data_IF_582557711438
#
_entry.id   IF_582557711438
#
_cell.length_a   1.000
_cell.length_b   1.000
_cell.length_c   1.000
_cell.angle_alpha   90.00
_cell.angle_beta   90.00
_cell.angle_gamma   90.00
#
_symmetry.space_group_name_H-M   'P 1'
#
loop_
_entity.id
_entity.type
_entity.pdbx_description
1 polymer ?
#
# COMPACT_ATOMS: atom_id res chain seq x y z
N UNK A 1 3.48 -6.06 -15.72
CA UNK A 1 3.42 -5.20 -17.07
C UNK A 1 4.61 -5.13 -17.93
N UNK A 2 4.40 -4.79 -19.14
CA UNK A 2 5.62 -4.72 -20.01
C UNK A 2 5.26 -3.73 -20.96
N UNK A 3 6.80 -2.99 -21.30
CA UNK A 3 6.39 -1.98 -22.42
C UNK A 3 6.37 -2.73 -23.49
N UNK A 4 5.82 -1.80 -24.60
CA UNK A 4 5.57 -2.47 -26.16
C UNK A 4 6.71 -2.23 -26.92
N UNK A 5 7.87 -1.84 -26.96
CA UNK A 5 8.89 -1.70 -27.48
C UNK A 5 9.61 -2.16 -27.45
N UNK A 6 10.11 -1.97 -26.24
CA UNK A 6 11.41 -2.55 -25.38
C UNK A 6 11.55 -3.79 -24.94
N UNK A 7 9.94 -4.65 -23.99
CA UNK A 7 9.43 -5.54 -23.44
C UNK A 7 9.92 -5.83 -22.01
N UNK A 8 10.59 -4.68 -21.52
CA UNK A 8 10.78 -4.27 -20.44
C UNK A 8 9.69 -4.54 -19.55
N UNK A 9 10.42 -5.00 -17.96
CA UNK A 9 9.21 -5.36 -17.07
C UNK A 9 9.08 -3.53 -16.71
N UNK A 10 8.37 -3.24 -16.34
CA UNK A 10 7.61 -2.10 -15.70
C UNK A 10 6.97 -2.05 -14.61
N UNK A 11 6.48 -3.33 -14.04
CA UNK A 11 5.66 -3.69 -12.53
C UNK A 11 5.77 -4.98 -13.02
N UNK A 12 6.07 -5.44 -11.79
CA UNK A 12 6.22 -7.03 -11.16
C UNK A 12 6.22 -7.44 -9.87
N UNK A 13 4.47 -6.79 -8.96
CA UNK A 13 4.19 -7.55 -8.13
C UNK A 13 2.94 -8.05 -7.92
N UNK A 14 3.05 -8.81 -6.77
CA UNK A 14 1.79 -9.90 -6.67
C UNK A 14 0.57 -9.08 -6.29
N UNK A 15 -0.70 -9.44 -6.34
CA UNK A 15 -1.88 -8.80 -5.72
C UNK A 15 -2.45 -9.80 -4.69
N UNK A 16 -1.75 -8.96 -3.74
CA UNK A 16 -2.31 -9.63 -1.98
C UNK A 16 -4.01 -9.35 -1.69
N UNK A 17 -4.03 -9.96 -0.36
CA UNK A 17 -5.52 -9.54 -0.25
C UNK A 17 -5.56 -8.28 0.48
N UNK A 18 -4.19 -7.05 0.90
CA UNK A 18 -3.89 -6.21 1.33
C UNK A 18 -3.97 -5.28 0.05
N UNK A 19 -3.81 -5.07 -0.95
CA UNK A 19 -3.81 -4.37 -2.25
C UNK A 19 -5.28 -3.66 -2.58
N UNK A 20 -4.61 -2.71 -2.16
CA UNK A 20 -6.56 -2.01 -2.40
C UNK A 20 -6.06 -0.73 -4.14
N UNK A 21 -7.05 -0.62 -5.01
CA UNK A 21 -6.32 0.09 -5.83
C UNK A 21 -7.71 0.95 -5.77
N UNK A 22 -7.58 2.57 -6.04
CA UNK A 22 -8.34 3.88 -6.06
C UNK A 22 -8.61 4.17 -7.04
N UNK A 23 -9.62 5.29 -7.03
CA UNK A 23 -9.76 5.97 -8.41
C UNK A 23 -9.19 7.36 -8.64
N UNK A 24 -8.48 7.74 -9.79
CA UNK A 24 -7.55 8.65 -9.27
C UNK A 24 -8.29 10.14 -9.32
N UNK A 25 -7.76 10.70 -8.35
CA UNK A 25 -8.71 12.03 -7.91
C UNK A 25 -8.60 13.61 -9.29
N UNK A 26 -9.22 13.49 -10.18
CA UNK A 26 -8.68 14.58 -11.27
C UNK A 26 -9.33 13.34 -12.44
N UNK A 27 -8.71 12.11 -12.68
CA UNK A 27 -9.38 11.52 -13.83
C UNK A 27 -9.50 10.09 -13.55
N UNK A 28 -10.94 10.15 -14.26
CA UNK A 28 -11.85 8.75 -13.90
C UNK A 28 -11.06 7.86 -14.70
N UNK A 29 -10.52 7.91 -15.20
CA UNK A 29 -9.60 7.15 -16.83
C UNK A 29 -8.56 6.23 -16.15
N UNK A 30 -8.60 6.56 -14.58
CA UNK A 30 -6.96 6.33 -14.07
C UNK A 30 -7.29 5.83 -12.79
N UNK A 31 -6.29 4.81 -12.52
CA UNK A 31 -6.72 4.54 -10.85
C UNK A 31 -4.98 4.43 -10.37
N UNK A 32 -5.09 4.51 -8.78
CA UNK A 32 -3.70 4.40 -8.37
C UNK A 32 -4.16 3.40 -7.03
N UNK A 33 -3.00 2.43 -7.06
CA UNK A 33 -2.43 1.80 -5.92
C UNK A 33 -1.05 1.69 -5.57
N UNK A 34 -0.87 0.99 -4.47
CA UNK A 34 0.35 0.36 -3.46
C UNK A 34 0.54 -0.68 -3.86
N UNK A 35 1.99 -1.07 -4.23
CA UNK A 35 2.51 -2.09 -3.75
C UNK A 35 3.87 -2.08 -3.87
N UNK A 36 5.00 -3.67 -3.36
CA UNK A 36 5.93 -3.98 -3.46
C UNK A 36 6.53 -4.62 -4.30
N UNK A 37 7.03 -3.62 -5.48
CA UNK A 37 7.63 -4.00 -6.74
C UNK A 37 8.86 -4.55 -6.93
N UNK A 38 9.13 -5.38 -7.47
CA UNK A 38 10.38 -6.22 -8.45
C UNK A 38 10.77 -6.24 -9.40
N UNK A 39 9.77 -5.07 -10.69
CA UNK A 39 10.26 -4.61 -11.90
C UNK A 39 12.22 -4.56 -11.83
N UNK A 40 12.91 -3.50 -11.47
CA UNK A 40 14.11 -3.02 -11.39
C UNK A 40 15.19 -3.95 -11.02
N UNK A 41 14.80 -5.57 -10.38
CA UNK A 41 15.66 -6.26 -9.49
C UNK A 41 15.65 -6.08 -8.27
N UNK A 42 15.20 -5.04 -7.60
CA UNK A 42 15.01 -5.04 -6.13
C UNK A 42 13.58 -4.55 -5.73
N UNK A 43 13.33 -5.09 -4.69
CA UNK A 43 12.02 -5.13 -3.38
C UNK A 43 11.76 -3.38 -3.49
N UNK A 44 11.18 -2.82 -4.09
CA UNK A 44 10.95 -1.16 -3.44
C UNK A 44 9.37 -1.42 -3.46
N UNK A 45 9.21 -0.34 -2.43
CA UNK A 45 7.93 -0.20 -2.36
C UNK A 45 7.18 1.30 -3.43
N UNK A 46 6.48 0.91 -4.06
CA UNK A 46 5.87 2.01 -5.47
C UNK A 46 4.71 2.92 -5.19
N UNK A 47 4.25 3.54 -6.13
CA UNK A 47 2.47 4.01 -6.16
C UNK A 47 2.87 4.11 -7.53
N UNK A 48 1.58 3.01 -8.18
CA UNK A 48 1.35 2.40 -9.24
C UNK A 48 0.13 3.87 -9.64
N UNK A 49 0.09 4.48 -11.10
CA UNK A 49 -0.92 4.95 -11.96
C UNK A 49 -0.93 4.32 -12.72
N UNK A 50 -2.35 3.92 -13.33
CA UNK A 50 -2.49 3.76 -14.94
C UNK A 50 -3.54 4.41 -15.13
N UNK A 51 -3.33 4.75 -17.14
CA UNK A 51 -4.36 5.62 -17.33
C UNK A 51 -5.17 4.66 -18.12
N UNK A 52 -6.40 4.74 -18.82
CA UNK A 52 -7.17 3.88 -19.74
C UNK A 52 -7.68 4.53 -20.47
N UNK A 53 -7.72 3.85 -22.06
CA UNK A 53 -8.23 4.80 -22.96
C UNK A 53 -9.88 5.20 -22.75
N UNK A 54 -10.53 4.48 -21.89
CA UNK A 54 -11.94 4.24 -21.59
C UNK A 54 -11.61 3.95 -20.23
N UNK A 55 -13.23 5.07 -19.42
CA UNK A 55 -13.47 4.97 -18.12
C UNK A 55 -13.93 3.42 -17.82
N UNK A 56 -14.77 2.50 -18.89
CA UNK A 56 -15.15 1.33 -18.58
C UNK A 56 -14.19 0.14 -18.69
N UNK A 57 -13.11 0.39 -19.00
CA UNK A 57 -11.53 -0.50 -19.02
C UNK A 57 -11.17 -0.20 -17.45
N UNK A 58 -11.36 1.26 -17.47
CA UNK A 58 -10.39 1.71 -15.76
C UNK A 58 -11.44 0.58 -14.48
N UNK A 59 -12.43 0.66 -14.58
CA UNK A 59 -13.23 -0.02 -13.95
C UNK A 59 -13.76 -1.60 -13.74
N UNK A 60 -13.57 -1.75 -15.25
CA UNK A 60 -13.02 -3.63 -14.96
C UNK A 60 -11.93 -3.95 -14.41
N UNK A 61 -10.36 -3.07 -14.81
CA UNK A 61 -9.43 -3.48 -13.86
C UNK A 61 -9.68 -3.06 -12.30
N UNK A 62 -10.30 -2.19 -11.53
CA UNK A 62 -10.77 -2.09 -10.67
C UNK A 62 -10.98 -3.22 -10.10
N UNK A 63 -12.37 -3.68 -10.45
CA UNK A 63 -13.24 -4.58 -10.13
C UNK A 63 -12.78 -6.13 -10.26
N UNK A 64 -11.64 -6.50 -11.02
CA UNK A 64 -11.14 -7.62 -11.25
C UNK A 64 -9.54 -7.55 -10.41
N UNK A 65 -9.15 -6.81 -9.64
CA UNK A 65 -7.67 -6.20 -9.34
C UNK A 65 -8.94 -6.22 -7.66
N UNK A 66 -9.99 -6.33 -7.07
CA UNK A 66 -10.03 -6.23 -5.93
C UNK A 66 -11.00 -7.91 -5.93
N UNK A 67 -11.76 -8.48 -6.75
CA UNK A 67 -11.75 -9.65 -6.45
C UNK A 67 -10.69 -10.55 -7.13
N UNK A 68 -9.54 -10.13 -7.34
CA UNK A 68 -8.36 -11.40 -7.06
C UNK A 68 -7.99 -11.04 -6.06
N UNK A 69 -7.74 -9.32 -5.01
CA UNK A 69 -6.91 -9.36 -3.88
C UNK A 69 -8.13 -10.24 -2.99
N UNK A 70 -9.62 -10.00 -2.83
CA UNK A 70 -10.51 -10.74 -1.74
C UNK A 70 -10.26 -12.22 -2.12
N UNK A 71 -10.18 -12.94 -2.84
CA UNK A 71 -9.50 -14.13 -3.59
C UNK A 71 -8.48 -14.96 -2.51
N UNK A 72 -7.39 -13.88 -2.62
CA UNK A 72 -6.22 -14.25 -1.99
C UNK A 72 -6.13 -14.15 -0.38
N UNK A 73 -7.48 -14.08 0.10
CA UNK A 73 -7.59 -14.12 1.47
C UNK A 73 -8.47 -14.95 2.08
N UNK A 74 -8.88 -16.04 1.62
CA UNK A 74 -9.59 -17.03 1.94
C UNK A 74 -8.48 -18.13 1.64
N UNK A 75 -6.96 -18.34 1.93
CA UNK A 75 -6.22 -19.12 2.02
C UNK A 75 -4.81 -18.92 2.94
N UNK A 76 -5.34 -19.19 4.18
CA UNK A 76 -5.01 -18.68 5.41
C UNK A 76 -5.54 -19.25 7.05
N UNK A 77 -6.62 -19.97 7.12
CA UNK A 77 -7.02 -20.89 8.27
C UNK A 77 -5.83 -21.24 8.73
N UNK A 78 -5.13 -20.86 9.26
CA UNK A 78 -3.72 -21.92 10.27
C UNK A 78 -4.52 -22.85 11.27
N UNK A 79 -4.71 -24.32 10.07
CA UNK A 79 -5.16 -25.56 10.55
C UNK A 79 -3.83 -25.98 11.24
N UNK A 80 -3.16 -25.90 11.53
CA UNK A 80 -1.72 -26.30 12.81
C UNK A 80 -1.91 -25.40 13.52
N UNK A 81 -2.43 -24.30 14.14
CA UNK A 81 -2.83 -23.86 15.53
C UNK A 81 -3.67 -24.68 16.02
N UNK A 82 -5.25 -24.79 15.24
CA UNK A 82 -6.20 -26.11 15.81
C UNK A 82 -5.37 -27.31 16.27
N UNK A 83 -4.68 -28.05 15.14
CA UNK A 83 -4.42 -29.41 15.30
C UNK A 83 -3.17 -29.59 16.60
N UNK A 84 -2.71 -28.18 17.33
CA UNK A 84 -1.72 -28.46 18.19
C UNK A 84 -2.46 -28.40 19.16
N UNK A 85 -3.52 -27.45 19.06
CA UNK A 85 -4.34 -26.90 20.81
C UNK A 85 -4.91 -28.47 21.30
N UNK A 86 -5.72 -29.38 20.04
CA UNK A 86 -6.19 -30.06 20.74
C UNK A 86 -5.59 -31.69 20.80
N UNK A 87 -3.85 -31.64 20.51
CA UNK A 87 -3.31 -32.52 21.40
C UNK A 87 -2.88 -32.11 22.50
N UNK A 88 -2.58 -31.07 22.98
CA UNK A 88 -2.05 -30.18 24.05
C UNK A 88 -2.98 -30.69 25.41
N UNK A 89 -4.12 -30.63 25.06
CA UNK A 89 -5.24 -30.83 26.04
C UNK A 89 -5.31 -32.70 26.53
N UNK A 90 -4.84 -33.51 25.49
CA UNK A 90 -5.36 -35.00 25.66
C UNK A 90 -2.77 -35.07 26.25
N UNK A 91 -2.45 -34.38 26.42
CA UNK A 91 -1.12 -34.57 26.80
C UNK A 91 -0.56 -34.69 28.99
N UNK A 92 -1.71 -33.84 29.37
CA UNK A 92 -1.96 -33.23 30.61
C UNK A 92 -2.54 -34.34 31.01
N UNK A 93 -1.44 -35.16 31.62
CA UNK A 93 -1.63 -36.52 32.68
C UNK A 93 -1.48 -35.84 34.42
N UNK A 94 -2.49 -35.69 35.13
CA UNK A 94 -1.89 -35.31 36.56
C UNK A 94 -0.75 -35.67 37.06
N UNK A 95 -0.18 -35.40 37.79
CA UNK A 95 0.06 -35.29 38.78
C UNK A 95 0.24 -33.86 40.16
N UNK A 96 0.28 -34.08 41.41
CA UNK A 96 -0.50 -33.62 42.46
C UNK A 96 0.60 -32.68 43.37
N UNK A 97 0.37 -31.71 43.85
CA UNK A 97 0.59 -30.81 45.14
C UNK A 97 1.49 -29.37 44.76
N UNK A 98 0.99 -28.38 46.26
CA UNK A 98 1.29 -26.96 46.40
C UNK A 98 0.65 -26.07 45.71
N UNK A 99 -0.57 -25.30 45.99
CA UNK A 99 -0.29 -24.77 48.11
C UNK A 99 -0.01 -23.01 47.71
N UNK A 100 -0.93 -22.31 47.61
CA UNK A 100 -1.11 -20.79 48.19
C UNK A 100 0.19 -19.72 47.61
N UNK A 101 -0.40 -18.72 47.24
CA UNK A 101 -0.51 -17.59 47.57
C UNK A 101 0.89 -16.67 47.14
N UNK A 102 1.01 -15.49 47.38
CA UNK A 102 0.08 -14.07 46.93
C UNK A 102 0.89 -12.99 46.24
N UNK A 103 0.60 -11.58 45.27
CA UNK A 103 1.45 -10.90 45.00
C UNK A 103 1.27 -9.49 45.89
N UNK A 104 2.94 -8.10 44.99
CA UNK A 104 2.99 -7.30 45.37
C UNK A 104 3.51 -6.60 44.11
N UNK A 105 3.08 -6.02 43.32
CA UNK A 105 3.00 -4.66 43.51
C UNK A 105 3.72 -3.60 43.13
N UNK A 106 3.95 -2.48 42.61
CA UNK A 106 3.93 -1.25 42.44
C UNK A 106 5.51 -0.74 42.22
N UNK A 107 5.90 0.27 41.28
CA UNK A 107 5.33 1.70 40.76
C UNK A 107 6.05 2.38 39.72
N UNK A 108 5.60 2.95 38.84
CA UNK A 108 5.60 4.63 38.27
C UNK A 108 7.03 5.24 38.16
N UNK A 109 7.56 5.88 37.25
CA UNK A 109 7.74 6.97 37.08
C UNK A 109 8.11 7.36 35.68
N UNK A 110 7.52 8.68 35.34
CA UNK A 110 7.35 9.78 34.44
C UNK A 110 8.71 10.17 33.91
N UNK A 111 8.76 10.28 32.38
CA UNK A 111 9.65 11.67 31.78
C UNK A 111 9.15 11.62 30.22
N UNK A 112 8.17 13.06 30.04
CA UNK A 112 8.25 13.25 29.08
C UNK A 112 9.63 14.72 29.08
N UNK A 113 10.22 14.72 28.14
CA UNK A 113 10.80 16.08 27.22
C UNK A 113 11.37 15.87 25.88
N UNK A 114 9.88 16.50 25.19
CA UNK A 114 9.80 17.75 24.53
C UNK A 114 11.24 18.37 23.83
N UNK A 115 11.34 18.63 22.81
CA UNK A 115 12.33 19.46 22.02
C UNK A 115 12.05 19.72 20.24
N UNK A 116 10.94 20.64 20.27
CA UNK A 116 10.52 21.16 19.13
C UNK A 116 12.06 22.23 18.78
N UNK A 117 12.35 22.49 17.90
CA UNK A 117 12.94 23.36 16.59
C UNK A 117 12.76 23.40 15.62
N UNK A 118 12.06 24.36 14.62
CA UNK A 118 11.74 24.65 13.17
C UNK A 118 12.84 25.44 12.64
N UNK A 119 13.43 25.40 11.33
CA UNK A 119 13.62 26.34 10.38
C UNK A 119 13.68 26.06 9.13
N UNK A 120 13.23 26.13 7.88
CA UNK A 120 12.81 26.91 6.51
C UNK A 120 13.98 27.10 5.97
N UNK A 121 13.82 27.27 4.65
CA UNK A 121 12.59 27.18 3.33
C UNK A 121 13.45 27.66 2.28
N UNK A 122 12.41 27.97 0.89
CA UNK A 122 12.50 28.48 -0.35
C UNK A 122 12.43 27.55 -1.41
N UNK A 123 11.23 27.89 -1.68
CA UNK A 123 10.78 27.94 -3.58
C UNK A 123 11.38 28.82 -3.60
N UNK A 124 11.26 29.14 -5.10
CA UNK A 124 10.95 30.08 -6.30
C UNK A 124 9.83 29.73 -7.18
N UNK A 125 8.82 30.41 -7.67
CA UNK A 125 7.77 30.93 -8.21
C UNK A 125 7.98 30.54 -9.76
N UNK A 126 6.76 29.96 -10.35
CA UNK A 126 6.46 30.86 -11.61
C UNK A 126 7.27 31.72 -12.92
N UNK A 127 6.83 31.04 -14.02
CA UNK A 127 7.22 31.76 -15.49
C UNK A 127 5.76 31.12 -16.40
N UNK A 128 5.22 32.42 -16.34
CA UNK A 128 3.98 32.34 -17.66
C UNK A 128 4.89 33.12 -18.76
N UNK A 129 4.42 32.70 -19.50
CA UNK A 129 4.55 32.59 -20.97
C UNK A 129 3.23 33.10 -21.79
N UNK A 130 2.74 33.78 -21.54
CA UNK A 130 1.91 34.28 -22.88
C UNK A 130 2.37 34.47 -23.91
N UNK A 131 2.75 34.04 -25.09
CA UNK A 131 2.74 35.24 -26.05
C UNK A 131 1.69 35.08 -27.47
N UNK A 132 1.17 36.14 -27.91
CA UNK A 132 0.14 36.69 -28.62
C UNK A 132 0.43 36.19 -30.19
N UNK A 133 -1.15 36.54 -30.93
CA UNK A 133 -0.86 36.53 -32.04
C UNK A 133 -0.29 37.55 -32.70
N UNK A 134 0.54 37.61 -33.62
CA UNK A 134 1.41 38.49 -34.13
C UNK A 134 0.19 38.28 -35.68
N UNK A 135 -1.23 39.14 -35.76
CA UNK A 135 -1.77 39.24 -36.82
C UNK A 135 -1.73 40.72 -37.30
N UNK A 136 -0.80 40.83 -38.12
CA UNK A 136 -0.13 42.08 -38.83
C UNK A 136 -0.90 42.54 -40.54
N UNK A 137 -1.79 42.60 -40.54
CA UNK A 137 -2.42 43.18 -41.63
C UNK A 137 -1.56 44.08 -41.97
N UNK A 138 -0.71 44.52 -43.38
CA UNK A 138 -0.65 46.13 -43.87
C UNK A 138 -0.41 46.12 -45.53
N UNK A 139 -1.04 46.05 -46.05
CA UNK A 139 -0.81 46.47 -47.70
C UNK A 139 0.42 47.12 -47.92
N UNK A 140 0.81 46.48 -49.30
CA UNK A 140 0.98 47.47 -50.39
C UNK A 140 1.27 46.09 -51.64
#
# INVERSE_FOLDING_TARGET
>A
MRQSKTLKICANHLVHHSLTVQEHSGNEKSCVWHASDFADGELKDELFCIRFPSVENCKAFMTTMQEVAESQGEGEENKDASATADLLEKLTVGEDKSDEKEPEKVQITKKLTVGEDKSEDEEPEMATNTNEKGEHDVEA
#
